data_IF_695310745908
#
_entry.id   IF_695310745908
#
_cell.length_a   1.000
_cell.length_b   1.000
_cell.length_c   1.000
_cell.angle_alpha   90.00
_cell.angle_beta   90.00
_cell.angle_gamma   90.00
#
_symmetry.space_group_name_H-M   'P 1'
#
loop_
_entity.id
_entity.type
_entity.pdbx_description
1 polymer ?
#
# COMPACT_ATOMS: atom_id res chain seq x y z
N UNK A 1 -15.29 16.24 15.75
CA UNK A 1 -14.10 14.94 14.75
C UNK A 1 -14.02 13.99 15.92
N UNK A 2 -13.67 12.75 14.93
CA UNK A 2 -12.95 11.43 15.48
C UNK A 2 -12.16 11.08 14.45
N UNK A 3 -10.97 10.65 15.09
CA UNK A 3 -9.85 9.74 14.17
C UNK A 3 -10.12 8.53 13.91
N UNK A 4 -10.48 8.09 13.24
CA UNK A 4 -11.31 6.56 12.58
C UNK A 4 -9.73 6.05 12.25
N UNK A 5 -8.35 6.11 12.43
CA UNK A 5 -7.38 5.64 12.35
C UNK A 5 -6.78 6.18 11.39
N UNK A 6 -5.56 4.80 11.00
CA UNK A 6 -4.40 5.64 9.86
C UNK A 6 -4.75 4.94 8.97
N UNK A 7 -4.56 5.95 8.08
CA UNK A 7 -3.75 5.64 6.08
C UNK A 7 -2.49 5.65 5.90
N UNK A 8 -1.64 4.23 5.73
CA UNK A 8 -0.52 4.69 5.33
C UNK A 8 -0.57 5.04 3.81
N UNK A 9 -0.02 6.45 3.02
CA UNK A 9 -0.28 6.80 1.99
C UNK A 9 1.69 6.55 1.59
N UNK A 10 1.87 5.71 0.79
CA UNK A 10 3.19 4.76 0.93
C UNK A 10 3.85 4.37 2.17
N UNK A 11 5.00 3.77 2.12
CA UNK A 11 6.41 4.41 0.92
C UNK A 11 6.48 3.15 -0.44
N UNK A 12 5.30 2.05 -0.20
CA UNK A 12 5.82 1.54 -0.82
C UNK A 12 4.98 1.90 -2.53
N UNK A 13 5.22 2.80 -3.31
CA UNK A 13 4.75 3.64 -4.21
C UNK A 13 5.36 4.13 -5.30
N UNK A 14 5.22 4.07 -6.75
CA UNK A 14 6.19 4.24 -7.83
C UNK A 14 6.69 5.51 -7.52
N UNK A 15 7.89 5.80 -7.87
CA UNK A 15 8.84 6.81 -7.97
C UNK A 15 8.75 7.65 -9.01
N UNK A 16 8.13 7.14 -9.95
CA UNK A 16 8.17 8.27 -10.98
C UNK A 16 6.33 8.82 -10.41
N UNK A 17 5.59 8.39 -9.75
CA UNK A 17 4.17 8.67 -9.76
C UNK A 17 3.83 9.39 -8.15
N UNK A 18 5.44 9.97 -7.72
CA UNK A 18 5.65 10.13 -6.37
C UNK A 18 4.62 10.95 -5.52
N UNK A 19 4.03 12.35 -6.64
CA UNK A 19 3.70 13.60 -6.05
C UNK A 19 4.48 14.14 -5.18
N UNK A 20 4.33 14.61 -4.04
CA UNK A 20 5.02 14.84 -3.26
C UNK A 20 5.43 14.16 -2.18
N UNK A 21 5.64 13.04 -2.19
CA UNK A 21 6.42 12.48 -1.60
C UNK A 21 7.96 12.21 -1.84
N UNK A 22 8.29 12.95 -0.73
CA UNK A 22 9.84 12.51 -0.86
C UNK A 22 10.96 11.43 -1.29
N UNK A 23 11.42 11.29 -2.38
CA UNK A 23 12.00 10.24 -3.31
C UNK A 23 13.24 9.20 -2.05
N UNK A 24 13.65 9.34 -1.22
CA UNK A 24 14.55 9.19 -0.36
C UNK A 24 13.64 8.09 0.69
N UNK A 25 12.39 8.44 0.78
CA UNK A 25 11.80 7.68 1.93
C UNK A 25 10.87 6.67 0.63
N UNK A 26 10.86 6.80 -0.65
CA UNK A 26 10.09 5.53 -1.23
C UNK A 26 10.95 4.29 -1.30
N UNK A 27 10.26 3.46 -1.00
CA UNK A 27 11.14 1.70 -1.11
C UNK A 27 10.25 0.82 -1.07
N UNK A 28 10.75 -0.16 -1.81
CA UNK A 28 10.31 -1.26 -2.78
C UNK A 28 9.40 -1.87 -1.17
N UNK A 29 7.98 -2.49 -2.10
CA UNK A 29 7.35 -3.13 -1.37
C UNK A 29 8.23 -4.14 -0.55
N UNK A 30 7.42 -4.06 1.15
CA UNK A 30 8.44 -5.05 2.05
C UNK A 30 7.45 -5.65 2.96
N UNK A 31 6.98 -7.21 3.58
CA UNK A 31 6.43 -7.05 4.45
C UNK A 31 6.90 -6.89 6.07
N UNK A 32 8.00 -7.51 6.02
CA UNK A 32 8.69 -7.19 7.09
C UNK A 32 8.63 -5.20 7.48
N UNK A 33 8.62 -4.61 6.72
CA UNK A 33 8.41 -3.24 7.00
C UNK A 33 6.85 -2.58 7.43
N UNK A 34 6.07 -2.99 6.33
CA UNK A 34 4.72 -3.23 6.99
C UNK A 34 4.35 -3.53 8.27
N UNK A 35 4.72 -5.08 8.36
CA UNK A 35 4.60 -5.58 9.89
C UNK A 35 4.97 -4.42 10.97
N UNK A 36 6.24 -3.86 10.65
CA UNK A 36 6.20 -3.23 11.92
C UNK A 36 5.50 -1.42 11.83
N UNK A 37 5.26 -1.28 10.69
CA UNK A 37 4.35 -0.49 10.95
C UNK A 37 2.77 -0.47 11.38
N UNK A 38 2.51 -1.87 10.94
CA UNK A 38 1.20 -1.87 11.62
C UNK A 38 1.46 -2.16 13.43
N UNK A 39 2.61 -2.56 13.56
CA UNK A 39 2.78 -3.39 15.33
C UNK A 39 2.79 -1.49 15.88
N UNK A 40 3.27 -0.97 15.29
CA UNK A 40 3.47 -0.03 16.02
C UNK A 40 2.00 1.45 15.58
N UNK A 41 1.15 0.76 14.50
CA UNK A 41 -0.06 1.53 14.93
C UNK A 41 -0.82 0.92 15.98
N UNK A 42 -0.58 0.37 16.56
CA UNK A 42 -1.16 0.04 17.92
C UNK A 42 -2.76 -0.23 17.58
N UNK A 43 -3.33 -0.87 16.86
CA UNK A 43 -4.76 -1.13 16.14
C UNK A 43 -4.75 -0.20 15.58
N UNK A 44 -4.49 0.64 15.31
CA UNK A 44 -5.28 2.34 14.53
C UNK A 44 -5.14 1.91 13.09
N UNK A 45 -4.27 0.91 12.63
CA UNK A 45 -3.89 1.01 11.15
C UNK A 45 -5.77 0.17 10.14
N UNK A 46 -5.64 0.86 9.21
CA UNK A 46 -6.83 0.66 8.31
C UNK A 46 -6.58 0.50 6.83
N UNK A 47 -5.95 1.39 6.37
CA UNK A 47 -5.84 1.38 4.84
C UNK A 47 -4.09 1.54 4.47
N UNK A 48 -4.07 1.01 3.68
CA UNK A 48 -2.56 1.11 2.72
C UNK A 48 -2.58 1.57 1.34
N UNK A 49 -1.68 2.44 0.90
CA UNK A 49 -1.98 2.71 -0.66
C UNK A 49 -0.48 2.33 -1.05
N UNK A 50 -0.47 1.21 -2.22
CA UNK A 50 0.70 0.71 -2.71
C UNK A 50 0.63 0.91 -4.71
N UNK A 51 1.89 0.91 -5.01
CA UNK A 51 1.80 0.48 -6.53
C UNK A 51 1.87 -0.94 -6.58
N UNK A 52 0.61 -1.56 -7.84
CA UNK A 52 0.95 -2.93 -7.76
C UNK A 52 1.83 -3.12 -8.98
N UNK A 53 2.28 -2.11 -9.39
CA UNK A 53 3.25 -3.32 -10.90
C UNK A 53 4.73 -3.62 -10.27
N UNK A 54 4.83 -2.82 -8.63
CA UNK A 54 6.26 -2.58 -8.00
C UNK A 54 6.67 -4.52 -7.89
N UNK A 55 7.61 -4.78 -7.81
CA UNK A 55 8.25 -6.37 -7.47
C UNK A 55 7.98 -6.60 -5.96
N UNK A 56 7.23 -7.59 -5.48
CA UNK A 56 6.34 -7.89 -4.78
C UNK A 56 5.54 -7.03 -3.98
N UNK A 57 4.50 -6.59 -4.47
CA UNK A 57 3.44 -5.80 -4.25
C UNK A 57 2.31 -6.78 -4.55
N UNK A 58 2.48 -7.60 -4.98
CA UNK A 58 0.84 -8.62 -5.40
C UNK A 58 1.42 -9.39 -3.62
N UNK A 59 2.53 -10.06 -2.81
CA UNK A 59 2.22 -10.55 -2.01
C UNK A 59 2.21 -9.77 -0.83
N UNK A 60 2.70 -8.31 -1.00
CA UNK A 60 2.12 -7.29 0.18
C UNK A 60 1.18 -6.59 -0.04
N UNK A 61 0.49 -7.02 -1.09
CA UNK A 61 -1.11 -6.80 -0.87
C UNK A 61 -2.06 -7.86 -0.12
N UNK A 62 -1.59 -8.77 -0.38
CA UNK A 62 -2.05 -9.91 0.37
C UNK A 62 -1.61 -10.05 2.02
N UNK A 63 -0.41 -9.59 2.36
CA UNK A 63 -0.20 -9.76 3.50
C UNK A 63 -1.32 -8.67 5.11
N UNK A 64 -1.10 -7.62 3.62
CA UNK A 64 -1.63 -6.51 4.06
C UNK A 64 -3.27 -6.38 4.55
N UNK A 65 -3.83 -7.47 3.43
CA UNK A 65 -5.22 -8.10 3.90
C UNK A 65 -5.53 -8.77 4.51
N UNK A 66 -4.22 -9.49 5.22
CA UNK A 66 -4.26 -10.25 6.17
C UNK A 66 -4.28 -9.78 7.39
N UNK A 67 -3.23 -8.91 7.81
CA UNK A 67 -3.06 -7.95 8.62
C UNK A 67 -4.32 -6.95 9.22
N UNK A 68 -5.48 -7.24 8.18
CA UNK A 68 -7.01 -6.15 8.45
C UNK A 68 -6.84 -5.24 7.38
N UNK A 69 -6.18 -4.57 6.59
CA UNK A 69 -5.96 -3.45 6.03
C UNK A 69 -6.52 -3.59 4.56
N UNK A 70 -7.85 -2.76 4.19
CA UNK A 70 -7.78 -2.07 2.91
C UNK A 70 -6.70 -1.76 2.21
N UNK A 71 -6.65 -2.12 1.13
CA UNK A 71 -5.71 -2.06 -0.18
C UNK A 71 -6.20 -1.11 -1.05
N UNK A 72 -5.43 0.26 -1.12
CA UNK A 72 -5.28 1.27 -2.15
C UNK A 72 -4.40 0.98 -3.67
N UNK A 73 -5.11 1.56 -4.49
CA UNK A 73 -4.19 1.16 -5.45
C UNK A 73 -3.70 2.71 -6.07
N UNK A 74 -2.83 3.43 -6.22
CA UNK A 74 -2.15 4.80 -5.70
C UNK A 74 -0.62 5.09 -6.06
N UNK A 75 -0.37 6.41 -6.33
CA UNK A 75 0.91 6.57 -6.87
C UNK A 75 1.52 5.07 -8.14
N UNK A 76 0.53 4.81 -8.68
CA UNK A 76 1.28 3.58 -9.48
C UNK A 76 1.02 4.05 -11.09
N UNK A 77 2.48 3.04 -11.90
CA UNK A 77 1.69 3.55 -13.16
C UNK A 77 1.43 1.91 -13.94
N UNK A 78 0.90 1.18 -12.87
CA UNK A 78 0.37 -0.14 -13.22
C UNK A 78 -0.21 0.07 -14.59
N UNK A 79 -0.06 -0.85 -15.60
CA UNK A 79 -0.96 -1.02 -16.41
C UNK A 79 -2.29 -1.64 -16.07
N UNK A 80 -3.40 -1.86 -17.04
CA UNK A 80 -4.79 -2.58 -16.66
C UNK A 80 -4.31 -4.13 -16.18
N UNK A 81 -3.89 -4.73 -16.75
CA UNK A 81 -3.58 -6.04 -16.29
C UNK A 81 -2.84 -6.41 -15.15
N UNK A 82 -2.14 -5.08 -14.50
CA UNK A 82 -1.26 -5.20 -13.07
C UNK A 82 -2.56 -4.65 -12.67
N UNK A 83 -3.37 -3.89 -12.41
CA UNK A 83 -4.38 -3.57 -11.93
C UNK A 83 -5.15 -4.71 -11.22
N UNK A 84 -5.48 -5.22 -12.62
CA UNK A 84 -6.48 -6.45 -12.21
C UNK A 84 -5.86 -7.41 -11.69
N UNK A 85 -4.39 -8.29 -11.53
CA UNK A 85 -3.87 -8.78 -11.21
C UNK A 85 -4.16 -8.55 -9.50
N UNK A 86 -3.74 -7.06 -9.18
CA UNK A 86 -3.83 -6.24 -7.57
C UNK A 86 -5.02 -6.70 -6.94
N UNK A 87 -6.36 -6.18 -7.69
CA UNK A 87 -7.96 -6.57 -7.83
C UNK A 87 -8.19 -7.78 -6.98
N UNK A 88 -7.93 -8.63 -7.69
CA UNK A 88 -7.78 -10.33 -7.56
C UNK A 88 -7.00 -10.59 -6.20
N UNK A 89 -5.96 -10.01 -6.39
CA UNK A 89 -5.38 -10.56 -4.91
C UNK A 89 -5.74 -9.83 -3.66
N UNK A 90 -6.58 -8.90 -3.35
CA UNK A 90 -7.78 -8.01 -2.54
C UNK A 90 -7.76 -6.77 -2.58
N UNK A 91 -6.99 -5.98 -3.26
CA UNK A 91 -6.96 -4.36 -3.37
C UNK A 91 -8.80 -3.68 -3.67
N UNK A 92 -8.96 -3.39 -3.13
CA UNK A 92 -10.34 -2.95 -3.48
C UNK A 92 -10.59 -1.23 -2.87
N UNK A 93 -9.75 -0.60 -3.37
CA UNK A 93 -9.96 0.81 -3.25
C UNK A 93 -9.10 1.66 -4.11
N UNK A 94 -9.54 2.74 -5.21
CA UNK A 94 -8.30 3.30 -6.10
C UNK A 94 -8.28 4.94 -5.23
N UNK A 95 -6.86 5.30 -5.29
CA UNK A 95 -6.64 6.75 -4.87
C UNK A 95 -6.10 7.21 -5.56
#
# INVERSE_FOLDING_TARGET
>A
AEILGIHFEGPFINLARRGVHPAEWIVPPSIPALRRYVDAAGGAARICTLAPELPGALDLIEAARAAGLVVGLGHTDATYAQACAAIEKGARHAV
#
